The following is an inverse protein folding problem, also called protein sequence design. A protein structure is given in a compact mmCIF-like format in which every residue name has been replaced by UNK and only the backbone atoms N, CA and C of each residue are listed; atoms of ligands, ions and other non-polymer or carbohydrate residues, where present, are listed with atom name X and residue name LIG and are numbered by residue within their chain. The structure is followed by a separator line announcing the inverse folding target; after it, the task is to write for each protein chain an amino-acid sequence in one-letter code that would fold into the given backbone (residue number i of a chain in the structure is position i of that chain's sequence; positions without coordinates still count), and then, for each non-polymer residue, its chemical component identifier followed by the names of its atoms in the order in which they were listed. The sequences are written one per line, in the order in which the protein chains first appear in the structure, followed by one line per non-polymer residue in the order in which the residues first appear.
data_IF_591068172497
#
_entry.id   IF_591068172497
#
_cell.length_a   1.000
_cell.length_b   1.000
_cell.length_c   1.000
_cell.angle_alpha   90.00
_cell.angle_beta   90.00
_cell.angle_gamma   90.00
#
_symmetry.space_group_name_H-M   'P 1'
#
loop_
_entity.id
_entity.type
_entity.pdbx_description
1 polymer ?
#
# COMPACT_ATOMS: atom_id res chain seq x y z
N UNK A 1 65.11 -61.95 -19.30
CA UNK A 1 65.20 -60.64 -18.85
C UNK A 1 63.48 -59.91 -19.82
N UNK A 2 63.07 -59.74 -18.56
CA UNK A 2 61.37 -58.91 -19.17
C UNK A 2 60.83 -58.11 -17.81
N UNK A 3 60.91 -56.96 -18.29
CA UNK A 3 61.00 -55.60 -17.32
C UNK A 3 59.62 -55.50 -16.10
N UNK A 4 60.19 -55.52 -14.79
CA UNK A 4 59.33 -55.60 -13.93
C UNK A 4 59.33 -54.10 -14.08
N UNK A 5 57.43 -53.89 -13.83
CA UNK A 5 56.64 -52.38 -14.03
C UNK A 5 56.92 -52.11 -12.88
N UNK A 6 57.87 -50.85 -12.60
CA UNK A 6 58.39 -49.87 -11.76
C UNK A 6 57.34 -49.11 -10.60
N UNK A 7 56.17 -49.37 -10.83
CA UNK A 7 55.51 -49.02 -10.32
C UNK A 7 54.13 -49.91 -9.94
N UNK A 8 54.48 -49.76 -8.36
CA UNK A 8 54.12 -50.74 -7.25
C UNK A 8 52.17 -51.13 -7.70
N UNK A 9 51.62 -51.74 -6.64
CA UNK A 9 50.13 -51.94 -7.30
C UNK A 9 49.39 -51.34 -7.49
N UNK A 10 48.52 -50.87 -8.55
CA UNK A 10 47.73 -50.09 -8.59
C UNK A 10 46.85 -49.89 -7.52
N UNK A 11 46.29 -48.52 -7.17
CA UNK A 11 45.32 -47.73 -6.26
C UNK A 11 44.15 -48.07 -6.97
N UNK A 12 43.53 -49.43 -5.63
CA UNK A 12 41.81 -49.82 -6.15
C UNK A 12 41.00 -48.31 -6.03
N UNK A 13 40.36 -48.28 -7.11
CA UNK A 13 39.59 -47.11 -7.16
C UNK A 13 38.32 -46.90 -6.18
N UNK A 14 38.08 -48.37 -5.81
CA UNK A 14 36.66 -48.93 -4.90
C UNK A 14 37.27 -48.10 -3.69
N UNK A 15 38.05 -48.58 -2.88
CA UNK A 15 38.76 -47.92 -1.98
C UNK A 15 38.58 -46.15 -2.08
N UNK A 16 38.81 -45.64 -2.96
CA UNK A 16 38.91 -44.15 -3.60
C UNK A 16 37.84 -43.53 -3.42
N UNK A 17 36.31 -44.47 -4.11
CA UNK A 17 35.27 -43.95 -3.75
C UNK A 17 34.59 -44.29 -2.40
N UNK A 18 34.77 -45.27 -1.70
CA UNK A 18 34.52 -45.17 -0.30
C UNK A 18 35.19 -44.25 0.71
N UNK A 19 36.42 -43.65 0.28
CA UNK A 19 36.60 -42.39 1.04
C UNK A 19 36.17 -41.25 0.91
N UNK A 20 35.66 -40.77 -0.69
CA UNK A 20 34.75 -39.82 -1.22
C UNK A 20 33.19 -39.87 -0.29
N UNK A 21 32.91 -40.30 -0.20
CA UNK A 21 32.05 -40.77 1.02
C UNK A 21 31.93 -40.38 2.49
N UNK A 22 33.53 -40.61 2.93
CA UNK A 22 33.48 -40.14 3.92
C UNK A 22 34.17 -38.40 4.47
N UNK A 23 33.66 -37.54 3.24
CA UNK A 23 34.57 -36.14 3.71
C UNK A 23 33.17 -35.60 4.20
N UNK A 24 33.50 -35.31 5.69
CA UNK A 24 32.55 -35.17 6.25
C UNK A 24 31.99 -33.63 6.44
N UNK A 25 32.00 -32.96 5.11
CA UNK A 25 31.53 -31.95 4.59
C UNK A 25 30.70 -31.57 3.86
N UNK A 26 29.58 -33.05 3.51
CA UNK A 26 28.63 -33.54 2.78
C UNK A 26 27.61 -32.80 3.45
N UNK A 27 27.38 -33.02 4.97
CA UNK A 27 26.15 -32.18 5.79
C UNK A 27 26.21 -30.97 5.48
N UNK A 28 27.40 -29.96 5.79
CA UNK A 28 27.63 -28.89 5.64
C UNK A 28 27.49 -28.12 4.42
N UNK A 29 27.37 -28.98 3.45
CA UNK A 29 27.13 -28.33 1.74
C UNK A 29 25.82 -28.30 1.75
N UNK A 30 24.75 -29.59 2.28
CA UNK A 30 23.75 -29.51 2.47
C UNK A 30 22.80 -28.66 2.67
N UNK A 31 23.46 -28.33 4.67
CA UNK A 31 23.02 -26.88 5.21
C UNK A 31 23.14 -25.52 4.18
N UNK A 32 24.08 -25.87 4.05
CA UNK A 32 24.58 -24.32 3.11
C UNK A 32 23.82 -24.14 1.79
N UNK A 33 23.10 -25.35 1.12
CA UNK A 33 22.61 -25.19 0.04
C UNK A 33 20.84 -25.02 0.76
N UNK A 34 20.49 -25.06 1.72
CA UNK A 34 19.47 -24.70 2.48
C UNK A 34 19.37 -23.52 3.00
N UNK A 35 20.48 -22.72 3.42
CA UNK A 35 20.49 -21.66 3.83
C UNK A 35 20.47 -20.76 2.44
N UNK A 36 21.12 -20.89 1.22
CA UNK A 36 20.95 -20.11 0.56
C UNK A 36 19.99 -20.11 -0.12
N UNK A 37 18.65 -21.14 -0.18
CA UNK A 37 17.13 -21.27 -0.93
C UNK A 37 16.26 -20.10 0.07
N UNK A 38 16.59 -20.60 1.90
CA UNK A 38 16.08 -19.85 2.40
C UNK A 38 16.24 -18.04 2.26
N UNK A 39 17.63 -17.36 1.83
CA UNK A 39 18.33 -16.24 1.55
C UNK A 39 17.65 -15.87 0.23
N UNK A 40 17.85 -16.65 -0.40
CA UNK A 40 17.10 -16.25 -1.85
C UNK A 40 15.27 -16.01 -1.95
N UNK A 41 14.88 -17.16 -0.73
CA UNK A 41 12.98 -16.72 -0.16
C UNK A 41 13.20 -15.46 0.27
N UNK A 42 13.95 -15.20 1.04
CA UNK A 42 13.92 -13.68 2.31
C UNK A 42 14.30 -12.81 0.97
N UNK A 43 15.13 -12.22 -0.07
CA UNK A 43 15.46 -11.88 -0.81
C UNK A 43 14.17 -11.48 -1.99
N UNK A 44 13.30 -12.09 -2.25
CA UNK A 44 11.65 -12.16 -2.86
C UNK A 44 11.11 -11.67 -1.86
N UNK A 45 10.89 -11.95 -0.88
CA UNK A 45 10.20 -11.39 0.10
C UNK A 45 10.23 -9.91 0.19
N UNK A 46 11.08 -9.80 0.61
CA UNK A 46 11.76 -8.33 0.99
C UNK A 46 11.57 -7.66 -0.03
N UNK A 47 11.93 -8.02 -1.43
CA UNK A 47 11.38 -7.00 -2.99
C UNK A 47 10.52 -7.01 -2.67
N UNK A 48 9.26 -8.14 -2.56
CA UNK A 48 8.10 -7.53 -2.80
C UNK A 48 7.39 -6.62 -1.66
N UNK A 49 7.73 -6.95 -0.84
CA UNK A 49 7.71 -5.89 0.59
C UNK A 49 7.90 -4.36 0.55
N UNK A 50 9.24 -4.38 -0.17
CA UNK A 50 9.49 -3.25 -0.52
C UNK A 50 9.14 -2.64 -1.49
N UNK A 51 8.21 -3.18 -2.67
CA UNK A 51 7.56 -2.88 -3.73
C UNK A 51 6.12 -2.28 -3.20
N UNK A 52 5.11 -3.44 -2.39
CA UNK A 52 4.10 -2.91 -1.90
C UNK A 52 4.04 -1.49 -0.50
N UNK A 53 5.03 -1.38 0.16
CA UNK A 53 5.28 -0.04 1.12
C UNK A 53 5.35 0.92 0.23
N UNK A 54 6.09 0.67 -0.75
CA UNK A 54 6.27 1.92 -1.71
C UNK A 54 4.97 2.47 -2.29
N UNK A 55 4.14 1.41 -3.10
CA UNK A 55 2.73 1.64 -3.37
C UNK A 55 2.08 2.33 -2.43
N UNK A 56 2.24 1.76 -1.32
CA UNK A 56 1.28 2.11 -0.09
C UNK A 56 1.64 3.83 0.16
N UNK A 57 2.47 4.18 0.25
CA UNK A 57 2.98 4.94 0.63
C UNK A 57 3.00 6.59 -0.55
N UNK A 58 3.13 6.29 -1.91
CA UNK A 58 2.22 6.47 -2.92
C UNK A 58 1.25 7.05 -2.65
N UNK A 59 0.00 6.14 -2.36
CA UNK A 59 -1.36 5.98 -2.42
C UNK A 59 -1.75 7.06 -1.31
N UNK A 60 -0.89 6.67 -0.10
CA UNK A 60 -0.99 7.50 1.26
C UNK A 60 -0.59 8.89 0.92
N UNK A 61 0.39 9.40 0.25
CA UNK A 61 0.61 10.94 -0.55
C UNK A 61 -0.29 11.14 -1.02
N UNK A 62 -1.04 10.55 -2.02
CA UNK A 62 -1.90 11.34 -3.15
C UNK A 62 -3.25 11.34 -2.39
N UNK A 63 -3.60 10.69 -1.25
CA UNK A 63 -5.03 10.56 -0.18
C UNK A 63 -4.49 12.24 0.38
N UNK A 64 -3.61 12.51 0.92
CA UNK A 64 -2.91 13.30 1.69
C UNK A 64 -3.19 14.98 0.75
N UNK A 65 -2.81 15.24 -0.43
CA UNK A 65 -2.80 16.50 -1.23
C UNK A 65 -4.25 16.45 -1.73
N UNK A 66 -5.29 15.26 -1.90
CA UNK A 66 -6.22 15.36 -1.75
C UNK A 66 -6.82 16.25 -0.72
N UNK A 67 -6.81 15.55 -0.12
CA UNK A 67 -7.35 16.00 1.12
C UNK A 67 -7.33 17.18 1.65
N UNK A 68 -6.02 17.91 1.62
CA UNK A 68 -5.40 19.23 1.89
C UNK A 68 -6.08 20.41 0.82
N UNK A 69 -5.63 20.02 -0.42
CA UNK A 69 -6.76 20.44 -1.86
C UNK A 69 -7.65 20.46 -1.37
N UNK A 70 -8.87 19.87 -1.39
CA UNK A 70 -10.57 19.76 -0.80
C UNK A 70 -10.27 20.79 0.51
N UNK A 71 -9.85 20.59 1.18
CA UNK A 71 -10.11 21.39 2.49
C UNK A 71 -9.81 22.93 2.33
N UNK A 72 -8.63 23.00 1.91
CA UNK A 72 -8.58 24.78 1.23
C UNK A 72 -9.39 25.29 0.75
N UNK A 73 -9.75 24.13 -0.54
CA UNK A 73 -11.27 24.84 -1.22
C UNK A 73 -12.33 25.12 -0.57
N UNK A 74 -12.56 24.43 0.55
CA UNK A 74 -13.77 24.19 1.42
C UNK A 74 -13.28 25.31 2.37
N UNK A 75 -12.58 25.86 2.88
CA UNK A 75 -12.38 26.76 3.79
C UNK A 75 -11.97 28.20 3.26
N UNK A 76 -11.66 28.63 1.48
CA UNK A 76 -12.38 29.63 1.14
C UNK A 76 -13.64 29.69 0.44
N UNK A 77 -14.58 28.77 0.27
CA UNK A 77 -15.08 28.71 0.25
C UNK A 77 -16.74 29.13 1.29
N UNK A 78 -16.52 28.34 2.47
CA UNK A 78 -16.41 28.92 3.60
C UNK A 78 -16.44 30.48 4.22
N UNK A 79 -15.00 31.17 3.73
CA UNK A 79 -15.08 32.20 4.14
C UNK A 79 -15.64 32.88 3.13
N UNK A 80 -15.61 32.94 1.66
CA UNK A 80 -16.81 33.57 0.54
C UNK A 80 -17.91 33.61 0.96
N UNK A 81 -18.43 32.07 1.11
CA UNK A 81 -20.32 31.98 1.49
C UNK A 81 -20.34 33.18 3.00
N UNK A 82 -19.14 33.27 3.71
CA UNK A 82 -19.59 34.29 5.07
C UNK A 82 -20.25 35.55 4.30
N UNK A 83 -19.56 36.16 3.52
CA UNK A 83 -19.77 37.63 3.46
C UNK A 83 -21.37 37.82 1.86
N UNK A 84 -21.95 36.48 1.94
CA UNK A 84 -22.83 36.61 1.04
C UNK A 84 -24.22 37.14 1.88
N UNK A 85 -24.63 38.25 1.26
CA UNK A 85 -25.71 39.64 2.10
C UNK A 85 -27.00 39.22 1.88
N UNK A 86 -27.28 38.27 0.11
CA UNK A 86 -28.51 38.04 -0.25
C UNK A 86 -28.92 36.81 -0.15
N UNK A 87 -30.21 36.25 -0.21
CA UNK A 87 -30.53 34.98 -0.07
C UNK A 87 -30.33 34.23 -1.83
N UNK A 88 -30.38 35.28 -2.23
CA UNK A 88 -30.18 35.12 -4.16
C UNK A 88 -28.86 34.91 -4.32
N UNK A 89 -28.17 35.49 -3.38
CA UNK A 89 -26.96 35.03 -3.90
C UNK A 89 -26.07 34.33 -4.42
N UNK A 90 -25.02 33.67 -5.08
CA UNK A 90 -24.59 32.49 -5.78
C UNK A 90 -23.53 32.32 -4.45
N UNK A 91 -23.44 31.05 -4.08
CA UNK A 91 -22.68 30.04 -2.98
C UNK A 91 -21.47 29.35 -3.73
N UNK A 92 -20.64 29.84 -2.80
CA UNK A 92 -19.10 29.01 -3.41
C UNK A 92 -19.31 27.76 -3.13
N UNK A 93 -19.36 26.68 -4.20
CA UNK A 93 -19.50 25.27 -3.59
C UNK A 93 -18.27 24.29 -3.00
N UNK A 94 -19.18 23.65 -2.06
CA UNK A 94 -17.86 22.58 -1.19
C UNK A 94 -17.66 21.46 -2.79
N UNK A 95 -16.70 21.11 -2.44
CA UNK A 95 -16.19 19.88 -3.49
C UNK A 95 -15.61 18.59 -1.86
N UNK A 96 -16.23 17.54 -2.09
CA UNK A 96 -15.55 16.18 -1.30
C UNK A 96 -14.25 16.25 -0.90
N UNK A 97 -14.11 16.36 0.53
CA UNK A 97 -12.77 16.06 1.12
C UNK A 97 -12.02 14.96 0.95
N UNK A 98 -12.41 13.72 0.37
CA UNK A 98 -11.91 12.64 0.60
C UNK A 98 -11.09 12.41 -1.21
N UNK A 99 -12.30 12.79 -1.98
CA UNK A 99 -12.17 13.01 -3.81
C UNK A 99 -11.83 14.42 -4.42
N UNK A 100 -12.48 15.15 -3.76
CA UNK A 100 -12.12 16.52 -4.21
C UNK A 100 -13.06 16.89 -5.54
N UNK A 101 -13.89 15.67 -4.92
CA UNK A 101 -14.74 15.82 -6.67
C UNK A 101 -15.92 17.03 -6.40
N UNK A 102 -16.56 17.56 -7.49
CA UNK A 102 -17.60 18.12 -7.34
C UNK A 102 -18.83 17.32 -6.02
N UNK A 103 -19.39 18.60 -5.09
CA UNK A 103 -20.37 17.50 -4.99
C UNK A 103 -22.24 17.39 -5.55
N UNK A 104 -22.65 16.61 -6.14
CA UNK A 104 -23.59 16.93 -7.22
C UNK A 104 -24.97 17.86 -5.97
N UNK A 105 -25.50 18.49 -6.72
CA UNK A 105 -26.73 18.58 -6.39
C UNK A 105 -26.01 20.00 -5.41
N UNK A 106 -25.25 20.50 -4.93
CA UNK A 106 -24.97 21.53 -4.20
C UNK A 106 -25.66 22.81 -4.67
N UNK A 107 -26.33 23.84 -3.47
CA UNK A 107 -27.12 24.33 -3.87
C UNK A 107 -26.21 25.55 -4.46
N UNK A 108 -26.89 26.44 -5.22
CA UNK A 108 -26.82 27.72 -6.22
C UNK A 108 -26.96 28.89 -4.98
N UNK A 109 -27.50 28.78 -4.58
CA UNK A 109 -27.89 30.11 -3.89
C UNK A 109 -28.28 29.60 -2.16
N UNK A 110 -28.80 30.45 -1.54
CA UNK A 110 -28.72 30.58 0.17
C UNK A 110 -30.21 30.05 0.24
N UNK A 111 -30.92 30.57 -0.58
CA UNK A 111 -32.33 30.21 -0.93
C UNK A 111 -33.13 28.88 -1.01
N UNK A 112 -32.06 28.35 -1.95
CA UNK A 112 -32.21 26.66 -2.14
C UNK A 112 -31.49 26.37 -1.19
N UNK A 113 -30.83 26.35 0.24
CA UNK A 113 -30.85 25.90 1.00
C UNK A 113 -32.07 25.57 2.22
N UNK A 114 -33.36 26.13 2.01
CA UNK A 114 -34.36 26.20 2.86
C UNK A 114 -35.29 25.37 2.11
N UNK A 115 -34.95 24.79 0.74
CA UNK A 115 -35.66 24.18 0.20
C UNK A 115 -34.95 22.63 0.21
N UNK A 116 -33.95 22.37 0.56
CA UNK A 116 -33.36 20.76 0.46
C UNK A 116 -34.26 20.07 1.72
N UNK A 117 -34.77 19.23 1.25
CA UNK A 117 -35.45 17.96 1.93
C UNK A 117 -34.41 16.71 2.38
N UNK A 118 -34.09 16.59 3.02
CA UNK A 118 -33.15 15.61 3.83
C UNK A 118 -33.53 15.62 5.95
N UNK A 119 -33.34 14.26 6.19
CA UNK A 119 -33.33 14.08 7.84
C UNK A 119 -32.11 15.35 8.16
N UNK A 120 -32.64 15.95 8.70
CA UNK A 120 -32.24 16.42 9.70
C UNK A 120 -31.61 15.59 11.27
N UNK A 121 -30.53 14.59 10.79
CA UNK A 121 -29.97 13.64 11.98
C UNK A 121 -28.84 14.27 12.87
N UNK A 122 -29.62 14.82 14.22
CA UNK A 122 -28.08 15.23 14.97
C UNK A 122 -27.81 14.41 16.16
N UNK A 123 -26.65 13.85 16.27
CA UNK A 123 -26.26 12.77 17.08
C UNK A 123 -26.07 13.58 18.44
N UNK A 124 -26.58 13.39 19.07
CA UNK A 124 -25.91 13.73 20.61
C UNK A 124 -24.61 13.21 21.26
N UNK A 125 -24.05 12.10 20.82
CA UNK A 125 -22.76 11.87 21.18
C UNK A 125 -21.73 12.11 20.57
N UNK A 126 -21.65 12.47 19.40
CA UNK A 126 -20.72 12.78 18.41
C UNK A 126 -20.60 14.47 18.09
N UNK A 127 -21.71 15.32 18.45
CA UNK A 127 -21.41 16.18 17.70
C UNK A 127 -21.42 17.07 16.30
N UNK A 128 -21.41 15.56 15.61
CA UNK A 128 -21.53 15.73 14.23
C UNK A 128 -22.55 16.07 13.13
N UNK A 129 -23.14 16.69 12.77
CA UNK A 129 -24.19 16.75 11.48
C UNK A 129 -23.82 15.60 10.39
N UNK A 130 -24.54 14.32 10.05
CA UNK A 130 -24.53 13.92 9.00
C UNK A 130 -25.80 13.61 8.45
N UNK A 131 -25.61 13.92 7.17
CA UNK A 131 -26.52 13.60 5.51
C UNK A 131 -25.69 12.30 5.36
N UNK A 132 -26.73 10.99 5.67
CA UNK A 132 -25.69 9.72 4.86
C UNK A 132 -26.41 10.12 3.68
N UNK A 133 -25.24 10.83 2.49
CA UNK A 133 -25.25 10.33 1.13
C UNK A 133 -24.95 9.15 1.55
N UNK A 134 -25.96 7.86 0.93
CA UNK A 134 -25.38 6.79 0.53
C UNK A 134 -24.38 6.60 0.05
N UNK A 135 -23.12 6.43 0.49
CA UNK A 135 -22.24 5.88 -0.22
C UNK A 135 -22.39 4.55 -0.65
N UNK A 136 -22.81 3.92 -1.56
CA UNK A 136 -22.80 2.51 -1.77
C UNK A 136 -21.61 2.10 -2.07
N UNK A 137 -20.94 1.34 -0.62
CA UNK A 137 -19.39 0.47 -0.94
C UNK A 137 -19.62 -0.75 -2.21
N UNK A 138 -18.87 -0.68 -3.11
CA UNK A 138 -19.08 -1.96 -3.78
C UNK A 138 -17.49 -2.04 -3.58
#
# INVERSE_FOLDING_TARGET
MADENPIGPQPDFNIIATEFLKVPNLPAIASGQQILAELREMRAQWTRDAAAIRQDVANIRQDLVTMITASNHNNAARVQNTYVASRSEPLSPFVNPSTAAAIPEFPTTSAELGQMTGPRGWDPETGVIYREINVQID
#
